data_IF_441887934752
#
_entry.id   IF_441887934752
#
_cell.length_a   1.000
_cell.length_b   1.000
_cell.length_c   1.000
_cell.angle_alpha   90.00
_cell.angle_beta   90.00
_cell.angle_gamma   90.00
#
_symmetry.space_group_name_H-M   'P 1'
#
loop_
_entity.id
_entity.type
_entity.pdbx_description
1 polymer ?
#
# COMPACT_ATOMS: atom_id res chain seq x y z
N UNK A 1 25.17 12.81 15.53
CA UNK A 1 24.13 13.21 15.64
C UNK A 1 23.27 12.10 16.40
N UNK A 2 23.09 13.03 18.17
CA UNK A 2 22.18 11.95 18.57
C UNK A 2 21.48 13.13 19.39
N UNK A 3 20.02 13.16 18.96
CA UNK A 3 18.90 13.75 19.76
C UNK A 3 17.69 14.12 19.34
N UNK A 4 16.84 13.52 18.44
CA UNK A 4 15.58 13.76 17.80
C UNK A 4 15.26 12.23 18.02
N UNK A 5 15.26 11.56 19.09
CA UNK A 5 13.91 10.28 19.76
C UNK A 5 13.04 9.98 20.85
N UNK A 6 13.48 11.07 21.60
CA UNK A 6 12.28 11.49 22.92
C UNK A 6 10.89 12.07 22.60
N UNK A 7 10.72 12.95 21.39
CA UNK A 7 9.87 13.80 20.82
C UNK A 7 8.30 12.69 20.06
N UNK A 8 9.23 11.87 19.30
CA UNK A 8 8.11 10.91 18.84
C UNK A 8 7.56 9.93 19.82
N UNK A 9 7.81 9.50 20.83
CA UNK A 9 7.02 8.70 21.86
C UNK A 9 6.40 9.57 22.38
N UNK A 10 6.30 11.31 22.49
CA UNK A 10 5.58 11.67 23.60
C UNK A 10 3.98 11.66 22.13
N UNK A 11 4.18 11.90 20.60
CA UNK A 11 2.97 11.79 19.92
C UNK A 11 2.08 10.41 20.01
N UNK A 12 2.70 9.57 20.39
CA UNK A 12 2.60 7.95 19.79
C UNK A 12 1.70 7.66 21.05
N UNK A 13 1.73 8.60 22.52
CA UNK A 13 1.24 8.74 23.51
C UNK A 13 -0.26 9.43 23.49
N UNK A 14 -0.30 10.13 22.55
CA UNK A 14 -1.33 11.58 22.60
C UNK A 14 -2.48 10.22 21.19
N UNK A 15 -2.25 9.67 20.84
CA UNK A 15 -2.87 8.43 19.59
C UNK A 15 -3.95 7.57 20.73
N UNK A 16 -2.75 6.72 21.80
CA UNK A 16 -3.84 5.71 22.60
C UNK A 16 -4.43 6.74 23.37
N UNK A 17 -4.41 7.40 23.59
CA UNK A 17 -5.93 8.47 24.53
C UNK A 17 -6.92 9.17 23.33
N UNK A 18 -6.98 8.82 22.18
CA UNK A 18 -8.00 9.65 21.17
C UNK A 18 -9.39 8.79 21.07
N UNK A 19 -9.06 7.56 21.94
CA UNK A 19 -10.20 6.29 21.95
C UNK A 19 -10.98 6.50 23.22
N UNK A 20 -11.15 7.13 23.85
CA UNK A 20 -12.46 7.11 24.77
C UNK A 20 -13.53 7.60 24.01
N UNK A 21 -14.60 6.53 23.56
CA UNK A 21 -15.87 6.89 22.98
C UNK A 21 -16.83 7.30 23.34
N UNK A 22 -17.21 8.51 23.74
CA UNK A 22 -18.34 9.78 24.16
C UNK A 22 -19.10 8.92 24.64
N UNK A 23 -19.98 8.18 25.83
CA UNK A 23 -20.48 7.29 26.18
C UNK A 23 -22.43 8.51 26.41
N UNK A 24 -23.34 7.95 26.47
CA UNK A 24 -24.30 8.96 26.91
C UNK A 24 -25.71 7.82 27.30
N UNK A 25 -26.02 8.66 28.37
CA UNK A 25 -27.47 8.05 28.47
C UNK A 25 -28.98 8.42 27.73
N UNK A 26 -29.54 7.56 27.52
CA UNK A 26 -30.60 7.78 26.53
C UNK A 26 -32.30 7.42 27.68
N UNK A 27 -33.27 8.46 27.47
CA UNK A 27 -34.68 7.64 28.42
C UNK A 27 -35.67 8.75 27.90
N UNK A 28 -36.71 8.50 28.77
CA UNK A 28 -38.11 9.40 28.98
C UNK A 28 -38.43 10.15 30.02
N UNK A 29 -38.42 11.39 29.83
CA UNK A 29 -38.98 11.64 31.05
C UNK A 29 -40.39 11.70 31.05
N UNK A 30 -40.99 11.27 32.04
CA UNK A 30 -42.80 11.83 32.58
C UNK A 30 -42.70 12.92 33.28
N UNK A 31 -43.96 13.05 33.77
CA UNK A 31 -44.38 13.89 34.84
C UNK A 31 -45.43 12.81 35.87
N UNK A 32 -46.11 13.21 37.08
CA UNK A 32 -46.53 12.71 37.77
C UNK A 32 -47.85 11.85 37.38
N UNK A 33 -48.23 12.37 36.24
CA UNK A 33 -49.47 12.22 35.73
C UNK A 33 -49.25 11.03 34.41
N UNK A 34 -47.76 10.21 34.52
CA UNK A 34 -46.87 9.60 33.28
C UNK A 34 -47.67 10.36 31.72
N UNK A 35 -47.10 11.63 31.65
CA UNK A 35 -47.65 11.98 30.42
C UNK A 35 -46.09 12.48 30.28
N UNK A 36 -45.58 12.60 28.83
CA UNK A 36 -44.31 12.86 28.97
C UNK A 36 -43.85 14.29 28.99
N UNK A 37 -42.67 14.65 29.14
CA UNK A 37 -41.90 16.03 29.21
C UNK A 37 -41.35 16.70 27.81
N UNK A 38 -42.37 17.42 27.12
CA UNK A 38 -41.31 18.12 25.99
C UNK A 38 -41.05 19.44 26.63
N UNK A 39 -39.66 19.58 26.23
CA UNK A 39 -38.33 20.77 26.20
C UNK A 39 -38.38 20.87 27.73
N UNK A 40 -38.27 19.80 28.41
CA UNK A 40 -37.45 19.68 29.93
C UNK A 40 -36.50 19.27 29.52
N UNK A 41 -35.60 20.44 29.89
CA UNK A 41 -34.00 20.66 30.59
C UNK A 41 -33.39 19.75 31.57
N UNK A 42 -32.45 18.75 30.76
CA UNK A 42 -32.34 17.39 31.66
C UNK A 42 -30.62 18.24 32.24
N UNK A 43 -29.94 17.94 32.92
CA UNK A 43 -28.75 18.47 33.08
C UNK A 43 -28.03 17.50 34.16
N UNK A 44 -26.91 16.56 33.41
CA UNK A 44 -25.62 16.15 34.23
C UNK A 44 -25.03 17.14 35.24
N UNK A 45 -25.36 17.10 36.30
CA UNK A 45 -24.76 17.89 37.56
C UNK A 45 -22.77 17.80 37.33
N UNK A 46 -22.80 16.39 36.99
CA UNK A 46 -21.10 16.23 37.21
C UNK A 46 -20.31 16.65 35.88
N UNK A 47 -21.00 16.79 34.93
CA UNK A 47 -20.39 17.05 33.79
C UNK A 47 -20.69 18.53 33.52
N UNK A 48 -21.57 19.25 34.04
CA UNK A 48 -22.60 20.39 33.31
C UNK A 48 -22.80 20.38 31.71
N UNK A 49 -23.10 19.14 31.56
CA UNK A 49 -23.80 19.14 30.36
C UNK A 49 -25.43 19.36 30.41
N UNK A 50 -26.03 19.88 29.53
CA UNK A 50 -27.88 19.55 29.26
C UNK A 50 -28.15 19.53 28.07
N UNK A 51 -29.43 18.51 28.00
CA UNK A 51 -30.27 18.43 26.74
C UNK A 51 -31.91 18.70 27.01
N UNK A 52 -32.49 18.83 25.99
CA UNK A 52 -33.72 18.90 26.01
C UNK A 52 -34.73 18.03 25.52
N UNK A 53 -35.73 17.74 26.04
CA UNK A 53 -36.38 16.52 25.91
C UNK A 53 -37.05 17.17 24.33
N UNK A 54 -37.15 15.57 23.84
CA UNK A 54 -38.32 15.87 22.52
C UNK A 54 -39.80 15.80 22.35
N UNK A 55 -40.62 16.18 21.56
CA UNK A 55 -42.18 16.13 21.78
C UNK A 55 -42.97 14.83 22.65
N UNK A 56 -41.78 13.93 22.83
CA UNK A 56 -42.30 12.46 23.41
C UNK A 56 -41.42 12.29 24.59
N UNK A 57 -40.64 13.36 25.17
CA UNK A 57 -39.51 13.19 26.32
C UNK A 57 -38.67 12.75 26.28
N UNK A 58 -38.06 12.82 25.13
CA UNK A 58 -37.16 11.69 25.04
C UNK A 58 -35.34 12.23 24.75
N UNK A 59 -34.67 12.01 25.58
CA UNK A 59 -33.39 13.12 25.50
C UNK A 59 -31.63 11.86 25.58
N UNK A 60 -31.36 12.48 24.75
CA UNK A 60 -29.54 11.65 24.90
C UNK A 60 -28.78 12.65 25.12
N UNK A 61 -28.58 12.17 26.62
CA UNK A 61 -27.03 13.32 27.38
C UNK A 61 -25.61 12.57 27.48
N UNK A 62 -24.66 13.10 27.31
CA UNK A 62 -23.51 13.36 27.46
C UNK A 62 -23.33 12.80 29.06
N UNK A 63 -23.15 11.73 29.57
CA UNK A 63 -22.74 11.05 30.56
C UNK A 63 -21.89 9.65 30.84
N UNK A 64 -21.37 9.63 32.25
CA UNK A 64 -20.75 8.50 32.59
C UNK A 64 -21.59 7.82 33.65
N UNK A 65 -21.84 6.34 34.01
CA UNK A 65 -22.17 5.26 35.21
C UNK A 65 -21.65 6.25 36.27
N UNK A 66 -23.06 6.17 36.89
CA UNK A 66 -22.95 6.90 38.15
C UNK A 66 -22.98 8.51 38.28
N UNK A 67 -22.82 9.48 37.00
CA UNK A 67 -23.13 10.75 36.95
C UNK A 67 -24.69 10.69 37.61
N UNK A 68 -25.14 12.04 37.63
CA UNK A 68 -26.37 12.37 38.73
C UNK A 68 -27.09 13.54 37.71
N UNK A 69 -28.32 12.77 36.73
CA UNK A 69 -28.97 13.97 35.78
C UNK A 69 -30.24 14.76 37.21
N UNK A 70 -30.36 16.09 36.98
CA UNK A 70 -31.23 16.75 37.53
C UNK A 70 -32.27 17.61 36.35
N UNK A 71 -33.60 17.75 37.08
CA UNK A 71 -34.20 18.42 36.43
C UNK A 71 -35.37 19.29 36.56
N UNK A 72 -36.45 20.04 36.53
CA UNK A 72 -37.13 21.20 37.34
C UNK A 72 -36.41 21.71 38.50
N UNK A 73 -35.27 22.27 38.31
CA UNK A 73 -34.45 23.14 38.96
C UNK A 73 -34.06 22.08 40.17
N UNK A 74 -33.77 21.12 39.80
CA UNK A 74 -33.13 19.90 40.87
C UNK A 74 -33.92 19.54 42.29
N UNK A 75 -35.09 19.49 41.69
CA UNK A 75 -36.12 18.75 42.33
C UNK A 75 -36.10 17.40 42.10
N UNK A 76 -36.18 16.93 40.91
CA UNK A 76 -36.07 15.76 40.25
C UNK A 76 -34.55 15.04 39.71
N UNK A 77 -34.21 14.25 40.48
CA UNK A 77 -32.70 13.47 40.64
C UNK A 77 -32.87 11.87 39.85
N UNK A 78 -31.55 11.55 38.70
CA UNK A 78 -31.52 10.30 38.30
C UNK A 78 -30.18 10.30 38.14
N UNK A 79 -29.93 9.12 38.78
CA UNK A 79 -28.51 8.63 39.00
C UNK A 79 -28.64 7.67 37.46
N UNK A 80 -27.64 7.94 36.95
CA UNK A 80 -27.27 7.59 35.57
C UNK A 80 -26.43 5.81 35.82
N UNK A 81 -27.27 4.82 34.87
CA UNK A 81 -26.73 3.46 34.30
C UNK A 81 -26.79 3.02 33.08
N UNK A 82 -25.92 2.22 32.57
CA UNK A 82 -26.25 2.07 31.15
C UNK A 82 -26.14 3.03 30.55
N UNK A 83 -24.69 3.89 30.53
CA UNK A 83 -24.59 4.41 28.91
C UNK A 83 -24.11 3.42 28.12
N UNK A 84 -24.67 3.83 26.60
CA UNK A 84 -23.99 3.04 25.50
C UNK A 84 -23.72 4.58 24.81
N UNK A 85 -22.65 3.86 23.47
CA UNK A 85 -22.69 4.38 22.23
C UNK A 85 -23.98 5.31 21.53
N UNK A 86 -23.64 6.25 21.49
CA UNK A 86 -24.40 7.32 20.49
C UNK A 86 -24.99 6.43 19.06
N UNK A 87 -24.36 5.45 18.40
CA UNK A 87 -24.89 4.61 17.35
C UNK A 87 -25.58 3.83 17.84
N UNK A 88 -25.18 2.77 18.77
CA UNK A 88 -26.39 1.96 19.38
C UNK A 88 -27.62 2.49 19.36
N UNK A 89 -27.34 3.89 20.10
CA UNK A 89 -28.75 4.17 20.78
C UNK A 89 -29.57 4.85 19.03
N UNK A 90 -29.49 5.82 18.34
CA UNK A 90 -30.08 5.75 16.90
C UNK A 90 -30.33 4.59 16.29
N UNK A 91 -29.43 3.78 16.27
CA UNK A 91 -30.10 2.08 15.71
C UNK A 91 -31.10 1.76 16.46
N UNK A 92 -31.23 2.34 17.77
CA UNK A 92 -32.30 1.34 18.37
C UNK A 92 -34.00 1.98 18.03
N UNK A 93 -33.58 3.58 17.73
CA UNK A 93 -34.62 4.09 17.55
C UNK A 93 -35.56 3.81 16.10
N UNK A 94 -34.08 3.63 15.47
CA UNK A 94 -35.19 3.30 14.08
C UNK A 94 -35.84 2.29 13.27
N UNK A 95 -37.29 1.85 13.73
CA UNK A 95 -37.91 1.01 13.27
C UNK A 95 -37.65 0.36 11.91
N UNK A 96 -37.31 -0.80 12.01
CA UNK A 96 -37.06 -1.62 11.29
C UNK A 96 -37.84 -2.28 10.53
N UNK A 97 -37.91 -1.85 9.36
CA UNK A 97 -39.41 -2.50 8.26
C UNK A 97 -38.62 -3.54 7.43
N UNK A 98 -38.94 -4.60 7.13
CA UNK A 98 -38.32 -5.50 5.88
C UNK A 98 -39.38 -5.23 5.17
N UNK A 99 -38.27 -4.65 3.55
CA UNK A 99 -38.45 -4.24 2.11
C UNK A 99 -39.55 -5.25 1.83
N UNK A 100 -40.75 -4.68 1.51
CA UNK A 100 -41.83 -6.06 0.78
C UNK A 100 -41.25 -5.92 -0.46
N UNK A 101 -41.19 -6.85 -1.57
CA UNK A 101 -40.92 -6.82 -2.58
C UNK A 101 -42.36 -6.61 -3.30
N UNK A 102 -41.71 -5.70 -4.46
CA UNK A 102 -42.53 -5.71 -5.24
C UNK A 102 -42.18 -6.85 -6.69
N UNK A 103 -43.70 -7.29 -6.48
CA UNK A 103 -43.96 -8.31 -7.63
C UNK A 103 -44.41 -7.83 -8.92
N UNK A 104 -43.96 -7.79 -9.57
CA UNK A 104 -44.64 -7.83 -11.36
C UNK A 104 -44.57 -8.93 -12.35
N UNK A 105 -45.65 -9.21 -12.49
CA UNK A 105 -45.73 -10.34 -13.78
C UNK A 105 -44.92 -10.42 -14.58
N UNK A 106 -44.75 -9.43 -15.15
CA UNK A 106 -44.05 -8.77 -16.67
C UNK A 106 -42.40 -9.11 -16.06
N UNK A 107 -42.14 -8.73 -14.97
CA UNK A 107 -40.92 -9.29 -14.79
C UNK A 107 -40.02 -11.04 -14.69
N UNK A 108 -40.87 -11.81 -14.87
CA UNK A 108 -41.56 -13.32 -14.23
C UNK A 108 -41.33 -13.92 -15.79
N UNK A 109 -42.02 -13.46 -16.46
CA UNK A 109 -42.61 -13.65 -17.80
C UNK A 109 -40.84 -13.87 -19.24
N UNK A 110 -39.99 -12.58 -18.50
CA UNK A 110 -38.82 -12.38 -19.03
C UNK A 110 -37.36 -13.02 -18.11
N UNK A 111 -37.60 -13.76 -17.59
CA UNK A 111 -36.80 -14.29 -16.75
C UNK A 111 -37.02 -16.05 -17.02
N UNK A 112 -37.43 -16.26 -17.01
CA UNK A 112 -38.35 -17.78 -17.30
C UNK A 112 -37.47 -18.56 -18.50
N UNK A 113 -36.58 -18.77 -18.70
CA UNK A 113 -35.90 -19.83 -19.45
C UNK A 113 -36.12 -21.12 -18.45
N UNK A 114 -36.54 -22.01 -18.11
CA UNK A 114 -36.44 -23.15 -17.81
C UNK A 114 -35.64 -23.82 -18.58
N UNK A 115 -34.57 -23.69 -17.89
CA UNK A 115 -33.04 -24.77 -17.56
C UNK A 115 -33.80 -25.73 -16.87
N UNK A 116 -34.79 -26.75 -17.46
CA UNK A 116 -34.78 -27.61 -16.74
C UNK A 116 -32.97 -28.79 -15.94
N UNK A 117 -32.41 -28.08 -15.48
CA UNK A 117 -31.46 -28.60 -14.84
C UNK A 117 -31.91 -30.43 -14.89
N UNK A 118 -31.31 -31.18 -15.92
CA UNK A 118 -31.15 -32.93 -15.95
C UNK A 118 -30.61 -33.63 -14.64
N UNK A 119 -29.71 -32.57 -13.99
CA UNK A 119 -29.22 -32.98 -12.31
C UNK A 119 -30.16 -32.67 -11.11
N UNK A 120 -30.86 -32.06 -11.19
CA UNK A 120 -32.17 -32.11 -10.19
C UNK A 120 -32.59 -33.19 -9.91
N UNK A 121 -32.08 -33.87 -8.42
CA UNK A 121 -32.35 -34.91 -7.67
C UNK A 121 -33.57 -34.67 -7.22
N UNK A 122 -34.43 -35.81 -8.13
CA UNK A 122 -36.24 -35.43 -7.82
C UNK A 122 -36.25 -36.02 -6.42
N UNK A 123 -37.72 -35.74 -5.51
CA UNK A 123 -38.05 -36.08 -4.29
C UNK A 123 -36.79 -37.48 -3.89
N UNK A 124 -36.44 -37.53 -3.53
CA UNK A 124 -35.74 -38.67 -2.54
C UNK A 124 -35.36 -38.84 -0.97
N UNK A 125 -36.63 -39.68 -0.67
CA UNK A 125 -37.35 -39.55 0.24
C UNK A 125 -35.97 -39.97 1.65
N UNK A 126 -34.94 -40.30 1.54
CA UNK A 126 -33.59 -40.40 1.88
C UNK A 126 -32.83 -38.82 2.94
N UNK A 127 -33.35 -38.37 3.10
CA UNK A 127 -32.90 -37.01 3.79
C UNK A 127 -32.42 -37.33 5.35
N UNK A 128 -30.72 -37.38 5.29
CA UNK A 128 -30.15 -37.63 6.76
C UNK A 128 -29.75 -35.87 6.60
N UNK A 129 -30.64 -35.75 8.10
CA UNK A 129 -30.32 -34.47 8.61
C UNK A 129 -28.91 -33.96 9.74
N UNK A 130 -28.76 -33.25 10.40
CA UNK A 130 -28.15 -33.39 11.14
C UNK A 130 -28.67 -33.67 12.83
N UNK A 131 -29.77 -33.92 12.63
CA UNK A 131 -30.42 -34.77 13.64
C UNK A 131 -30.71 -36.39 13.87
N UNK A 132 -30.33 -37.06 12.60
CA UNK A 132 -30.31 -38.19 12.22
C UNK A 132 -29.18 -39.57 12.92
N UNK A 133 -28.43 -38.31 13.47
CA UNK A 133 -27.51 -39.51 14.26
C UNK A 133 -26.73 -38.16 15.12
N UNK A 134 -26.45 -38.96 16.90
CA UNK A 134 -25.78 -38.30 17.99
C UNK A 134 -24.69 -37.47 17.77
N UNK A 135 -23.67 -38.10 16.48
CA UNK A 135 -22.31 -37.63 16.39
C UNK A 135 -22.44 -37.46 14.88
N UNK A 136 -23.41 -37.03 14.26
CA UNK A 136 -23.85 -36.48 13.18
C UNK A 136 -22.50 -35.25 12.97
N UNK A 137 -22.35 -34.41 13.75
CA UNK A 137 -20.90 -33.26 13.65
C UNK A 137 -19.79 -33.60 13.83
N UNK A 138 -19.70 -35.05 14.03
CA UNK A 138 -18.22 -35.94 13.64
C UNK A 138 -18.15 -36.73 13.04
N UNK A 139 -19.10 -36.14 11.55
CA UNK A 139 -18.92 -37.44 10.17
C UNK A 139 -18.25 -36.69 9.39
N UNK A 140 -17.09 -37.10 8.77
CA UNK A 140 -16.42 -36.54 7.60
C UNK A 140 -16.36 -36.86 6.27
N UNK A 141 -17.32 -38.17 5.98
CA UNK A 141 -17.72 -38.42 4.88
C UNK A 141 -18.65 -39.47 5.05
N UNK A 142 -20.08 -39.20 4.54
CA UNK A 142 -20.90 -40.30 4.24
C UNK A 142 -20.60 -41.06 2.44
N UNK A 143 -20.81 -42.21 2.41
CA UNK A 143 -20.75 -43.40 0.83
C UNK A 143 -21.87 -43.91 0.91
N UNK A 144 -22.36 -44.16 -0.17
CA UNK A 144 -23.48 -45.00 -0.39
C UNK A 144 -22.71 -46.36 -0.42
N UNK A 145 -23.82 -47.29 -0.06
CA UNK A 145 -22.75 -49.12 -0.46
C UNK A 145 -23.86 -49.83 -1.33
N UNK A 146 -25.40 -49.64 -0.87
CA UNK A 146 -26.34 -50.24 -1.47
C UNK A 146 -27.63 -50.12 -0.50
N UNK A 147 -28.84 -50.18 -1.05
CA UNK A 147 -30.13 -50.10 -0.73
C UNK A 147 -30.14 -49.16 0.63
N UNK A 148 -30.05 -47.53 0.70
CA UNK A 148 -29.83 -46.74 1.42
C UNK A 148 -28.76 -46.95 2.73
N UNK A 149 -28.28 -48.18 2.35
CA UNK A 149 -26.99 -47.95 3.57
C UNK A 149 -25.94 -47.17 2.90
N UNK A 150 -25.75 -46.09 4.11
CA UNK A 150 -24.59 -45.01 4.18
C UNK A 150 -23.30 -46.13 5.45
N UNK A 151 -22.05 -46.01 4.47
CA UNK A 151 -20.76 -46.36 5.20
C UNK A 151 -20.55 -44.88 5.70
N UNK A 152 -20.57 -44.52 6.85
CA UNK A 152 -20.13 -43.21 8.37
C UNK A 152 -18.50 -43.54 8.03
N UNK A 153 -17.67 -42.54 7.68
CA UNK A 153 -16.53 -42.14 8.13
C UNK A 153 -16.67 -40.74 8.92
N UNK A 154 -15.93 -41.11 10.56
CA UNK A 154 -16.13 -40.17 11.30
C UNK A 154 -14.89 -39.48 11.11
N UNK A 155 -14.57 -38.38 11.62
CA UNK A 155 -13.64 -37.03 11.60
C UNK A 155 -12.41 -37.78 12.67
N UNK A 156 -11.02 -38.10 12.60
CA UNK A 156 -10.03 -38.63 13.00
C UNK A 156 -10.05 -37.94 14.48
N UNK A 157 -9.67 -38.06 15.45
CA UNK A 157 -9.36 -37.06 17.19
C UNK A 157 -8.61 -36.36 16.44
N UNK A 158 -7.37 -36.92 15.68
CA UNK A 158 -6.00 -35.67 15.27
C UNK A 158 -6.03 -35.87 14.10
N UNK A 159 -6.19 -34.53 13.21
CA UNK A 159 -5.86 -34.51 11.83
C UNK A 159 -4.51 -33.40 11.45
N UNK A 160 -4.25 -33.97 10.75
CA UNK A 160 -3.62 -32.50 9.80
C UNK A 160 -3.89 -31.80 8.61
N UNK A 161 -3.73 -30.65 8.73
CA UNK A 161 -4.23 -29.61 7.79
C UNK A 161 -3.16 -29.02 7.56
N UNK A 162 -3.15 -28.47 6.34
CA UNK A 162 -1.87 -27.94 5.42
C UNK A 162 -3.14 -26.77 4.12
N UNK A 163 -2.30 -25.82 4.21
CA UNK A 163 -2.74 -24.58 3.29
C UNK A 163 -1.78 -23.61 3.12
N UNK A 164 -2.11 -23.24 1.96
CA UNK A 164 -0.76 -22.09 1.44
C UNK A 164 -1.51 -20.87 0.35
N UNK A 165 -0.72 -20.42 -0.09
CA UNK A 165 -0.97 -19.29 -0.80
C UNK A 165 0.22 -19.15 -1.15
N UNK A 166 0.11 -18.81 -2.77
CA UNK A 166 1.20 -18.43 -3.83
C UNK A 166 0.64 -17.16 -4.23
N UNK A 167 1.20 -16.07 -4.56
CA UNK A 167 0.67 -14.46 -5.24
C UNK A 167 1.97 -14.32 -5.86
N UNK A 168 1.98 -13.76 -7.48
CA UNK A 168 3.10 -13.23 -8.37
C UNK A 168 2.55 -12.18 -8.84
N UNK A 169 3.03 -11.19 -9.25
CA UNK A 169 2.68 -9.99 -9.62
C UNK A 169 3.78 -9.04 -10.67
N UNK A 170 3.20 -8.52 -11.61
CA UNK A 170 4.37 -8.21 -12.55
C UNK A 170 3.96 -6.67 -12.51
N UNK A 171 4.85 -5.72 -12.69
CA UNK A 171 4.50 -4.33 -12.66
C UNK A 171 5.14 -3.61 -13.39
N UNK A 172 4.70 -2.87 -14.41
CA UNK A 172 5.35 -1.94 -15.20
C UNK A 172 4.68 -0.70 -15.05
N UNK A 173 6.33 0.44 -14.62
CA UNK A 173 5.61 1.49 -14.46
C UNK A 173 6.73 2.66 -15.06
N UNK A 174 6.12 3.32 -15.56
CA UNK A 174 6.55 4.26 -16.52
C UNK A 174 6.51 6.22 -15.64
N UNK A 175 7.42 7.11 -15.92
CA UNK A 175 7.52 7.96 -15.62
C UNK A 175 6.38 8.70 -15.77
N UNK A 176 5.79 9.59 -14.58
CA UNK A 176 4.34 10.73 -14.65
C UNK A 176 5.00 11.70 -15.22
N UNK A 177 5.70 12.59 -15.02
CA UNK A 177 5.78 14.25 -15.09
C UNK A 177 7.68 14.26 -14.61
N UNK A 178 7.80 14.90 -15.84
CA UNK A 178 9.07 16.10 -16.00
C UNK A 178 9.04 17.45 -16.28
N UNK A 179 9.86 17.99 -15.98
CA UNK A 179 10.14 19.34 -16.34
C UNK A 179 10.39 19.65 -17.51
N UNK A 180 9.54 20.50 -18.26
CA UNK A 180 9.87 20.70 -19.93
C UNK A 180 11.28 21.44 -19.63
N UNK A 181 11.79 20.33 -20.69
CA UNK A 181 13.36 21.67 -20.96
C UNK A 181 12.75 22.16 -22.45
N UNK A 182 13.75 22.89 -22.41
CA UNK A 182 13.76 23.64 -23.99
C UNK A 182 14.49 22.87 -25.07
N UNK A 183 14.53 23.25 -26.24
CA UNK A 183 14.81 22.24 -27.96
C UNK A 183 15.04 23.42 -28.66
N UNK A 184 14.84 25.06 -28.44
CA UNK A 184 15.69 25.98 -29.30
C UNK A 184 17.10 26.44 -29.43
N UNK A 185 17.54 26.80 -28.15
CA UNK A 185 18.84 27.69 -28.31
C UNK A 185 20.12 26.44 -27.59
N UNK A 186 21.04 26.80 -27.99
CA UNK A 186 22.38 25.38 -28.34
C UNK A 186 23.21 26.18 -26.91
N UNK A 187 24.51 25.66 -26.35
CA UNK A 187 25.31 25.48 -25.42
C UNK A 187 25.59 27.11 -26.06
N UNK A 188 25.84 28.22 -25.07
CA UNK A 188 26.79 29.72 -25.57
C UNK A 188 26.30 30.37 -25.15
N UNK A 189 26.79 31.62 -24.72
CA UNK A 189 26.11 32.97 -24.52
C UNK A 189 26.30 33.70 -25.58
N UNK A 190 25.44 35.41 -24.89
CA UNK A 190 26.07 36.63 -26.14
C UNK A 190 27.23 36.51 -25.85
N UNK A 191 28.08 37.26 -26.97
CA UNK A 191 29.69 38.01 -26.87
C UNK A 191 28.96 39.03 -27.97
N UNK A 192 29.61 40.31 -27.33
CA UNK A 192 29.63 41.40 -27.78
C UNK A 192 28.10 42.03 -29.02
N UNK A 193 27.38 41.57 -28.34
CA UNK A 193 25.99 41.82 -28.78
C UNK A 193 25.25 40.51 -29.52
N UNK A 194 26.10 39.65 -29.78
CA UNK A 194 25.89 38.92 -30.85
C UNK A 194 25.73 36.87 -29.86
N UNK A 195 24.99 36.63 -30.24
CA UNK A 195 24.60 35.46 -29.84
C UNK A 195 25.76 34.17 -30.63
N UNK A 196 26.84 33.27 -29.44
CA UNK A 196 27.95 32.97 -30.01
C UNK A 196 27.99 30.98 -29.49
N UNK A 197 27.82 30.29 -30.16
CA UNK A 197 28.09 29.13 -30.17
C UNK A 197 29.04 28.61 -28.94
N UNK A 198 29.39 27.85 -28.08
CA UNK A 198 30.42 27.92 -27.34
C UNK A 198 30.52 26.27 -26.53
N UNK A 199 31.33 25.39 -27.18
CA UNK A 199 31.07 24.06 -27.58
C UNK A 199 31.59 23.51 -26.24
N UNK A 200 31.44 22.25 -25.83
CA UNK A 200 31.92 21.91 -24.16
C UNK A 200 33.41 22.00 -23.77
N UNK A 201 34.55 21.98 -24.78
CA UNK A 201 35.64 22.44 -24.43
C UNK A 201 35.56 23.89 -24.30
N UNK A 202 34.80 24.61 -24.15
CA UNK A 202 35.02 25.86 -23.58
C UNK A 202 34.10 26.55 -21.78
N UNK A 203 34.10 25.18 -21.58
CA UNK A 203 32.90 25.19 -20.17
C UNK A 203 31.85 26.15 -20.12
N UNK A 204 31.38 26.13 -21.55
CA UNK A 204 30.62 26.67 -21.38
C UNK A 204 28.64 25.62 -20.14
N UNK A 205 28.01 26.43 -19.89
CA UNK A 205 27.02 25.78 -19.26
C UNK A 205 25.67 25.72 -19.07
N UNK A 206 25.62 26.74 -19.97
CA UNK A 206 24.22 27.24 -20.27
C UNK A 206 23.85 27.21 -21.67
N UNK A 207 22.59 27.13 -22.00
CA UNK A 207 21.59 26.88 -23.55
C UNK A 207 21.15 28.43 -23.77
N UNK A 208 22.19 29.59 -23.45
CA UNK A 208 21.91 30.80 -24.13
C UNK A 208 23.06 31.01 -25.24
N UNK A 209 22.98 30.12 -26.12
CA UNK A 209 23.61 30.41 -27.99
C UNK A 209 22.36 30.36 -28.83
N UNK A 210 23.00 30.52 -29.87
CA UNK A 210 22.15 30.71 -31.55
C UNK A 210 20.82 29.66 -31.29
N UNK A 211 20.09 30.35 -32.07
CA UNK A 211 19.26 29.18 -32.43
C UNK A 211 19.67 28.04 -33.19
N UNK A 212 19.46 26.68 -32.59
CA UNK A 212 19.83 25.74 -33.56
C UNK A 212 19.53 25.70 -34.92
N UNK A 213 18.08 25.94 -35.58
CA UNK A 213 17.59 26.23 -37.14
C UNK A 213 18.74 27.01 -37.60
N UNK A 214 19.81 27.48 -37.27
CA UNK A 214 20.74 28.93 -38.04
C UNK A 214 21.81 28.26 -37.81
N UNK A 215 22.27 26.65 -37.34
CA UNK A 215 23.75 26.27 -37.37
C UNK A 215 23.93 24.81 -38.05
N UNK A 216 24.45 24.37 -38.97
CA UNK A 216 25.27 23.51 -39.26
C UNK A 216 26.62 22.72 -38.51
N UNK A 217 26.71 21.30 -38.59
CA UNK A 217 27.63 21.01 -38.52
C UNK A 217 28.75 20.22 -39.61
N UNK A 218 30.13 20.75 -39.38
CA UNK A 218 31.21 21.12 -40.20
C UNK A 218 31.98 19.83 -40.66
N UNK A 219 31.30 18.91 -40.16
CA UNK A 219 31.77 17.32 -40.17
C UNK A 219 33.07 17.72 -40.35
N UNK A 220 34.11 17.78 -39.06
CA UNK A 220 35.38 17.56 -39.09
C UNK A 220 35.61 16.96 -37.67
N UNK A 221 36.97 16.15 -37.51
CA UNK A 221 36.95 15.42 -36.14
C UNK A 221 36.54 16.40 -34.59
N UNK A 222 35.82 15.97 -33.74
CA UNK A 222 35.56 16.38 -32.73
C UNK A 222 35.30 15.71 -31.66
N UNK A 223 35.87 16.46 -30.55
CA UNK A 223 35.93 15.06 -29.74
C UNK A 223 34.49 15.56 -28.53
N UNK A 224 33.69 15.49 -28.38
CA UNK A 224 32.52 16.30 -28.22
C UNK A 224 31.05 15.89 -28.87
N UNK A 225 31.62 15.61 -30.19
CA UNK A 225 30.39 15.40 -31.27
C UNK A 225 30.96 14.70 -32.53
N UNK A 226 30.60 13.69 -32.95
CA UNK A 226 30.36 12.52 -33.58
C UNK A 226 30.46 13.42 -35.22
N UNK A 227 29.26 14.16 -35.45
CA UNK A 227 29.22 14.97 -36.29
C UNK A 227 29.81 16.60 -36.47
N UNK A 228 30.83 16.48 -35.92
CA UNK A 228 32.31 18.07 -35.62
C UNK A 228 31.64 18.97 -35.02
N UNK A 229 31.89 20.30 -34.95
CA UNK A 229 31.47 21.76 -34.14
C UNK A 229 30.48 22.16 -35.37
N UNK A 230 29.30 23.32 -34.16
CA UNK A 230 28.62 23.37 -34.68
C UNK A 230 29.39 24.81 -35.23
N UNK A 231 28.78 25.17 -36.30
CA UNK A 231 29.06 26.10 -37.13
C UNK A 231 27.71 27.42 -37.81
N UNK A 232 27.83 28.36 -38.37
CA UNK A 232 27.06 29.67 -38.94
C UNK A 232 26.10 28.40 -39.71
N UNK A 233 25.14 28.42 -40.45
CA UNK A 233 24.51 28.33 -41.70
C UNK A 233 25.23 28.79 -42.76
N UNK A 234 25.58 27.27 -43.29
CA UNK A 234 26.31 28.26 -45.01
C UNK A 234 26.10 26.57 -46.04
N UNK A 235 25.51 26.69 -47.14
CA UNK A 235 24.64 25.92 -47.86
C UNK A 235 26.01 25.26 -48.30
N UNK A 236 25.78 23.89 -47.82
CA UNK A 236 26.64 22.54 -48.23
C UNK A 236 27.22 21.62 -47.04
N UNK A 237 26.62 21.92 -45.58
CA UNK A 237 26.46 21.26 -44.43
C UNK A 237 25.70 20.49 -44.23
N UNK A 238 25.82 19.70 -43.30
CA UNK A 238 24.66 19.07 -42.44
C UNK A 238 24.33 19.71 -41.27
N UNK A 239 22.84 19.78 -41.46
CA UNK A 239 22.10 20.76 -40.50
C UNK A 239 22.15 20.50 -39.28
N UNK A 240 22.05 21.16 -38.14
CA UNK A 240 22.27 20.96 -36.65
C UNK A 240 21.32 20.00 -36.22
N UNK A 241 21.86 19.11 -35.31
CA UNK A 241 20.38 18.03 -34.63
C UNK A 241 20.41 18.09 -33.30
N UNK A 242 19.33 18.51 -32.86
CA UNK A 242 18.48 17.84 -31.03
C UNK A 242 19.02 17.01 -30.55
N UNK A 243 19.59 17.01 -29.35
CA UNK A 243 19.83 15.10 -28.91
C UNK A 243 18.88 15.21 -27.91
N UNK A 244 17.89 14.01 -27.44
CA UNK A 244 17.48 14.03 -26.01
C UNK A 244 18.46 13.24 -25.27
N UNK A 245 18.53 13.87 -24.10
CA UNK A 245 19.07 13.40 -23.08
C UNK A 245 18.65 13.24 -22.36
N UNK A 246 17.54 12.23 -22.06
CA UNK A 246 16.08 11.81 -21.26
C UNK A 246 16.73 10.53 -20.99
N UNK A 247 17.30 10.28 -19.42
CA UNK A 247 17.63 9.41 -18.88
C UNK A 247 16.50 7.93 -18.36
N UNK A 248 15.70 8.69 -18.27
CA UNK A 248 14.20 7.71 -17.72
C UNK A 248 13.99 6.80 -18.64
N UNK A 249 13.53 5.70 -18.05
CA UNK A 249 13.24 4.58 -19.01
C UNK A 249 11.84 4.02 -18.33
N UNK A 250 11.11 3.14 -18.77
CA UNK A 250 10.27 2.04 -18.55
C UNK A 250 10.50 0.94 -17.52
N UNK A 251 10.34 0.64 -16.00
CA UNK A 251 10.68 0.05 -15.69
C UNK A 251 9.92 -1.91 -15.19
N UNK A 252 10.32 -2.42 -15.50
CA UNK A 252 9.82 -4.02 -14.69
C UNK A 252 9.70 -4.26 -13.63
N UNK A 253 9.02 -4.69 -12.43
CA UNK A 253 9.18 -5.07 -11.26
C UNK A 253 8.41 -6.54 -11.29
N UNK A 254 8.70 -7.43 -10.29
CA UNK A 254 7.80 -8.88 -10.69
C UNK A 254 8.02 -9.12 -8.90
N UNK A 255 7.22 -10.13 -8.39
CA UNK A 255 6.96 -10.35 -6.80
C UNK A 255 6.93 -11.30 -6.75
N UNK A 256 6.85 -12.50 -5.98
CA UNK A 256 6.95 -13.64 -5.68
C UNK A 256 6.42 -14.21 -4.40
N UNK A 257 5.22 -14.35 -3.82
CA UNK A 257 5.56 -15.01 -2.48
C UNK A 257 4.36 -16.16 -1.99
N UNK A 258 4.96 -16.82 -1.23
CA UNK A 258 4.62 -18.36 -1.08
C UNK A 258 4.47 -18.13 0.37
N UNK A 259 3.11 -18.57 1.04
CA UNK A 259 2.84 -18.91 2.54
C UNK A 259 2.49 -20.43 2.62
N UNK A 260 3.35 -21.46 3.35
CA UNK A 260 2.54 -22.42 3.48
C UNK A 260 2.34 -22.76 5.33
N UNK A 261 1.29 -22.93 5.69
CA UNK A 261 1.15 -23.84 7.18
C UNK A 261 0.45 -25.15 7.36
N UNK A 262 1.34 -25.72 7.62
CA UNK A 262 1.07 -26.87 8.04
C UNK A 262 0.53 -26.99 9.95
N UNK A 263 -0.63 -27.51 10.00
CA UNK A 263 -0.94 -27.73 11.75
C UNK A 263 -1.71 -29.04 12.14
N UNK A 264 -1.57 -29.72 12.99
CA UNK A 264 -1.50 -30.85 13.57
C UNK A 264 -2.34 -30.37 14.86
N UNK A 265 -3.91 -30.49 14.16
CA UNK A 265 -5.50 -29.99 15.09
C UNK A 265 -5.41 -31.79 16.21
N UNK A 266 -5.91 -31.43 16.89
CA UNK A 266 -6.77 -32.34 18.20
C UNK A 266 -8.39 -31.99 18.09
N UNK A 267 -8.87 -32.12 17.59
CA UNK A 267 -10.61 -31.72 17.90
C UNK A 267 -10.50 -30.31 17.19
N UNK A 268 -10.69 -29.03 17.90
CA UNK A 268 -10.79 -27.96 17.38
C UNK A 268 -9.62 -27.00 17.86
N UNK A 269 -8.72 -27.71 18.23
CA UNK A 269 -7.28 -26.69 19.07
C UNK A 269 -6.19 -27.19 18.38
N UNK A 270 -5.28 -26.28 17.60
CA UNK A 270 -3.51 -26.84 17.29
C UNK A 270 -2.83 -27.15 18.63
N UNK A 271 -2.06 -28.58 18.25
CA UNK A 271 -1.58 -29.10 18.75
C UNK A 271 -0.12 -28.79 18.43
N UNK A 272 0.26 -28.60 16.99
CA UNK A 272 1.47 -28.12 16.37
C UNK A 272 0.80 -27.06 15.17
N UNK A 273 1.57 -26.19 14.82
CA UNK A 273 1.68 -24.82 14.05
C UNK A 273 3.13 -24.78 13.34
N UNK A 274 3.14 -25.09 12.08
CA UNK A 274 4.32 -24.54 11.54
C UNK A 274 4.06 -23.52 10.13
N UNK A 275 4.16 -22.32 10.38
CA UNK A 275 3.96 -21.28 9.48
C UNK A 275 5.60 -21.28 8.80
N UNK A 276 5.61 -21.04 7.32
CA UNK A 276 6.80 -20.36 6.55
C UNK A 276 6.17 -19.44 5.50
N UNK A 277 6.88 -18.61 5.40
CA UNK A 277 6.97 -17.50 4.46
C UNK A 277 7.93 -17.49 3.82
N UNK A 278 7.79 -17.07 2.14
CA UNK A 278 9.14 -17.11 1.27
C UNK A 278 8.48 -16.16 0.40
N UNK A 279 9.11 -14.89 0.57
CA UNK A 279 9.27 -13.78 -0.32
C UNK A 279 10.29 -13.28 -1.13
N UNK A 280 10.22 -13.32 -2.87
CA UNK A 280 11.59 -12.59 -3.47
C UNK A 280 10.23 -11.39 -4.47
N UNK A 281 11.29 -10.01 -4.45
CA UNK A 281 10.78 -9.24 -5.40
C UNK A 281 12.24 -8.49 -6.00
N UNK A 282 11.70 -8.39 -7.18
CA UNK A 282 12.90 -7.88 -7.81
C UNK A 282 12.46 -6.80 -8.96
N UNK A 283 12.64 -5.08 -8.58
CA UNK A 283 12.20 -4.11 -8.71
C UNK A 283 13.25 -3.20 -10.20
N UNK A 284 13.17 -3.23 -10.80
CA UNK A 284 14.14 -1.92 -11.85
C UNK A 284 13.97 -0.45 -11.64
N UNK A 285 14.58 0.03 -11.58
CA UNK A 285 14.40 1.66 -11.41
C UNK A 285 14.81 2.47 -12.49
N UNK A 286 14.33 3.49 -12.88
CA UNK A 286 14.38 4.26 -13.82
C UNK A 286 15.43 4.58 -14.61
N UNK A 287 16.68 4.71 -13.80
CA UNK A 287 17.68 4.91 -14.23
C UNK A 287 18.29 3.82 -15.16
N UNK A 288 19.24 3.28 -15.58
CA UNK A 288 20.09 2.81 -16.40
C UNK A 288 20.97 1.45 -15.33
N UNK A 289 20.63 0.50 -15.84
CA UNK A 289 21.00 -0.65 -15.32
C UNK A 289 20.81 -0.21 -13.69
N UNK A 290 20.32 0.07 -13.22
CA UNK A 290 19.75 0.18 -11.51
C UNK A 290 18.20 -1.28 -10.95
N UNK A 291 18.65 -1.83 -10.25
CA UNK A 291 17.81 -2.59 -9.98
C UNK A 291 17.48 -2.75 -8.39
N UNK A 292 16.76 -3.31 -7.76
CA UNK A 292 17.00 -3.51 -5.84
C UNK A 292 16.33 -5.16 -6.23
N UNK A 293 16.29 -5.97 -5.36
CA UNK A 293 16.19 -7.22 -4.86
C UNK A 293 15.56 -7.36 -3.80
N UNK A 294 14.62 -7.77 -3.22
CA UNK A 294 14.12 -8.40 -1.85
C UNK A 294 14.07 -9.81 -1.72
N UNK A 295 14.74 -10.24 -0.08
CA UNK A 295 14.60 -11.28 -0.25
C UNK A 295 13.50 -11.72 1.29
N UNK A 296 12.54 -12.41 1.76
CA UNK A 296 11.92 -12.50 3.16
C UNK A 296 11.81 -13.97 3.12
N UNK A 297 12.38 -14.33 4.52
CA UNK A 297 11.87 -15.76 4.88
C UNK A 297 11.53 -15.43 6.35
N UNK A 298 10.39 -16.48 6.53
CA UNK A 298 9.94 -16.22 7.86
C UNK A 298 9.79 -17.52 8.10
N UNK A 299 9.80 -18.05 9.19
CA UNK A 299 9.10 -19.28 9.65
C UNK A 299 8.54 -19.05 11.23
N UNK A 300 7.58 -19.57 11.49
CA UNK A 300 6.68 -19.82 13.14
C UNK A 300 6.68 -21.15 13.28
N UNK A 301 7.09 -21.89 14.41
CA UNK A 301 6.65 -22.48 14.93
C UNK A 301 5.31 -22.38 16.31
N UNK A 302 4.62 -23.44 16.35
CA UNK A 302 3.71 -23.35 17.77
C UNK A 302 3.69 -24.33 18.00
N UNK A 303 3.44 -25.11 19.06
CA UNK A 303 3.24 -26.61 19.42
C UNK A 303 3.19 -26.72 21.26
N UNK A 304 1.70 -27.43 21.47
CA UNK A 304 1.69 -27.74 22.71
C UNK A 304 2.32 -28.61 23.33
N UNK A 305 3.19 -28.46 24.40
CA UNK A 305 3.95 -29.77 24.82
C UNK A 305 3.42 -29.77 26.30
N UNK A 306 2.84 -30.62 26.70
CA UNK A 306 2.54 -30.91 28.17
C UNK A 306 1.43 -29.95 28.65
N UNK A 307 1.47 -29.12 29.62
CA UNK A 307 1.21 -27.68 30.30
C UNK A 307 1.48 -26.51 29.17
N UNK A 308 2.45 -26.51 28.51
CA UNK A 308 2.78 -25.62 28.01
C UNK A 308 2.82 -25.31 26.72
N UNK A 309 2.36 -24.04 26.42
CA UNK A 309 2.96 -23.79 24.70
C UNK A 309 3.53 -22.58 24.43
N UNK A 310 4.64 -23.65 23.79
CA UNK A 310 5.51 -23.27 22.93
C UNK A 310 5.84 -22.47 21.54
N UNK A 311 5.87 -20.95 21.53
CA UNK A 311 5.96 -20.47 20.55
C UNK A 311 7.26 -19.71 19.92
N UNK A 312 7.67 -20.05 18.93
CA UNK A 312 8.93 -19.66 18.17
C UNK A 312 8.95 -18.70 17.00
N UNK A 313 9.22 -18.18 16.26
CA UNK A 313 9.17 -17.55 15.37
C UNK A 313 10.90 -16.56 14.49
N UNK A 314 11.01 -17.23 13.61
CA UNK A 314 12.32 -16.37 12.85
C UNK A 314 11.85 -15.77 11.59
N UNK A 315 12.39 -14.49 11.69
CA UNK A 315 12.44 -13.82 10.05
C UNK A 315 14.03 -13.37 9.65
N UNK A 316 14.31 -13.31 8.82
CA UNK A 316 15.20 -13.19 7.83
C UNK A 316 14.86 -12.13 6.42
N UNK A 317 14.88 -10.90 6.05
CA UNK A 317 15.23 -9.57 5.15
C UNK A 317 16.52 -9.52 5.02
N UNK A 318 16.59 -9.77 3.45
CA UNK A 318 17.56 -9.33 2.76
C UNK A 318 17.51 -8.26 1.64
N UNK A 319 17.92 -7.38 1.76
CA UNK A 319 17.96 -6.38 0.55
C UNK A 319 19.03 -6.28 -0.21
N UNK A 320 19.18 -6.13 -1.47
CA UNK A 320 20.08 -5.81 -2.23
C UNK A 320 19.64 -4.96 -3.34
N UNK A 321 21.11 -3.76 -3.36
CA UNK A 321 20.60 -2.38 -4.73
C UNK A 321 22.35 -2.95 -5.07
N UNK A 322 21.87 -2.56 -6.49
CA UNK A 322 23.37 -1.99 -7.66
C UNK A 322 23.75 -1.13 -7.01
N UNK A 323 23.38 0.25 -6.39
CA UNK A 323 24.12 1.05 -5.70
C UNK A 323 24.02 2.02 -4.23
N UNK A 324 24.51 1.85 -3.46
CA UNK A 324 24.48 2.33 -1.50
C UNK A 324 24.55 3.59 -1.92
N UNK A 325 24.87 4.53 -2.49
CA UNK A 325 24.73 5.89 -2.84
C UNK A 325 23.24 6.93 -3.38
N UNK A 326 22.10 6.13 -3.62
CA UNK A 326 21.42 6.04 -4.25
C UNK A 326 21.12 7.43 -4.77
N UNK A 327 20.83 7.86 -3.73
CA UNK A 327 20.33 9.66 -3.33
C UNK A 327 20.88 10.36 -4.27
N UNK A 328 22.39 10.47 -3.86
CA UNK A 328 23.12 11.41 -4.07
C UNK A 328 23.25 10.89 -6.10
N UNK A 329 23.92 9.51 -6.38
CA UNK A 329 23.42 9.45 -7.79
C UNK A 329 22.69 9.47 -8.14
N UNK A 330 21.41 9.50 -8.03
CA UNK A 330 20.04 9.56 -8.72
C UNK A 330 20.37 10.96 -8.76
N UNK A 331 20.24 12.01 -8.28
CA UNK A 331 19.67 13.28 -7.82
C UNK A 331 21.27 14.09 -8.99
N UNK A 332 21.90 13.57 -8.94
CA UNK A 332 23.20 13.94 -9.83
C UNK A 332 22.95 13.73 -10.80
N UNK A 333 23.08 12.42 -11.31
CA UNK A 333 22.50 12.23 -13.10
C UNK A 333 21.59 12.61 -13.48
N UNK A 334 20.06 12.80 -12.69
CA UNK A 334 18.94 13.47 -12.98
C UNK A 334 19.22 14.58 -13.47
N UNK A 335 19.93 15.44 -12.49
CA UNK A 335 20.36 16.85 -12.68
C UNK A 335 21.11 17.20 -13.90
N UNK A 336 21.83 16.47 -14.02
CA UNK A 336 22.81 16.89 -15.51
C UNK A 336 22.27 16.34 -16.51
N UNK A 337 21.43 15.03 -16.79
CA UNK A 337 20.41 15.37 -17.65
C UNK A 337 19.21 16.33 -18.08
N UNK A 338 18.93 17.01 -17.03
CA UNK A 338 17.96 17.81 -17.26
C UNK A 338 18.55 19.28 -18.01
N UNK A 339 19.76 19.35 -17.60
CA UNK A 339 21.22 20.50 -17.78
C UNK A 339 21.37 20.45 -18.86
N UNK A 340 22.02 19.20 -19.51
CA UNK A 340 22.53 19.14 -20.76
C UNK A 340 22.05 19.74 -21.85
N UNK A 341 22.91 20.87 -22.68
CA UNK A 341 22.51 21.46 -23.81
C UNK A 341 21.82 20.49 -24.61
N UNK A 342 21.08 21.22 -25.77
CA UNK A 342 20.64 20.24 -26.80
C UNK A 342 21.87 19.77 -28.16
N UNK A 343 22.03 20.85 -27.70
CA UNK A 343 23.49 20.25 -28.77
C UNK A 343 24.55 19.61 -27.94
N UNK A 344 24.37 18.75 -27.25
CA UNK A 344 25.36 18.33 -26.69
C UNK A 344 24.71 16.80 -26.37
N UNK A 345 25.23 15.51 -26.10
CA UNK A 345 24.69 14.14 -26.70
C UNK A 345 25.53 13.44 -25.40
N UNK A 346 24.90 13.04 -24.32
CA UNK A 346 25.44 11.99 -23.13
C UNK A 346 25.90 10.67 -23.75
N UNK A 347 24.82 9.98 -24.57
CA UNK A 347 25.46 8.82 -25.30
C UNK A 347 26.12 8.55 -26.25
N UNK A 348 26.46 9.33 -26.75
CA UNK A 348 27.60 9.35 -28.12
C UNK A 348 28.93 8.48 -27.48
N UNK A 349 29.37 9.13 -26.14
CA UNK A 349 30.35 8.49 -25.42
C UNK A 349 30.47 9.18 -24.11
N UNK A 350 30.64 8.01 -23.25
CA UNK A 350 31.16 8.50 -21.53
C UNK A 350 32.71 8.63 -21.43
N UNK A 351 33.67 8.80 -22.32
CA UNK A 351 34.66 8.90 -22.32
C UNK A 351 35.29 9.43 -23.25
N UNK A 352 35.86 10.41 -22.94
CA UNK A 352 36.91 11.18 -23.90
C UNK A 352 38.40 10.17 -24.62
N UNK A 353 38.94 10.42 -25.76
CA UNK A 353 40.28 9.91 -25.95
C UNK A 353 41.19 10.05 -24.85
N UNK A 354 41.42 10.85 -24.05
CA UNK A 354 42.47 10.83 -23.04
C UNK A 354 41.68 10.20 -21.78
N UNK A 355 40.38 9.21 -21.60
CA UNK A 355 39.95 8.53 -20.45
C UNK A 355 39.10 9.06 -19.55
N UNK A 356 39.37 10.56 -19.94
CA UNK A 356 38.57 11.56 -18.67
C UNK A 356 37.25 11.56 -19.41
N UNK A 357 36.00 11.73 -18.53
CA UNK A 357 34.74 11.94 -18.82
C UNK A 357 34.52 12.90 -20.02
N UNK A 358 34.01 12.25 -20.94
CA UNK A 358 33.14 13.22 -21.62
C UNK A 358 32.20 14.46 -21.51
N UNK A 359 31.74 15.04 -21.14
CA UNK A 359 30.84 15.72 -20.40
C UNK A 359 31.01 17.35 -21.43
N UNK A 360 29.57 17.84 -20.81
CA UNK A 360 29.33 18.96 -22.15
C UNK A 360 30.21 20.19 -20.85
N UNK A 361 30.84 20.59 -19.86
CA UNK A 361 31.18 21.15 -19.17
C UNK A 361 32.09 20.44 -17.96
N UNK A 362 33.69 20.80 -17.50
CA UNK A 362 34.42 20.27 -16.55
C UNK A 362 33.44 20.74 -14.82
N UNK A 363 32.29 21.48 -15.11
CA UNK A 363 31.26 21.21 -13.99
C UNK A 363 30.16 20.61 -14.08
N UNK A 364 30.09 19.60 -14.58
CA UNK A 364 29.16 18.78 -14.85
C UNK A 364 29.08 17.26 -15.11
N UNK A 365 28.36 16.53 -15.00
CA UNK A 365 28.71 15.05 -15.19
C UNK A 365 28.27 14.79 -16.53
N UNK A 366 28.44 13.60 -17.27
CA UNK A 366 27.71 12.86 -18.17
C UNK A 366 26.89 11.60 -17.17
N UNK A 367 25.65 11.79 -17.44
CA UNK A 367 24.86 10.78 -16.43
C UNK A 367 25.55 9.19 -16.97
N UNK A 368 25.97 8.89 -18.08
CA UNK A 368 26.58 7.22 -18.52
C UNK A 368 27.64 6.80 -17.81
N UNK A 369 28.99 8.13 -17.97
CA UNK A 369 29.74 8.04 -16.80
C UNK A 369 29.55 7.77 -15.28
N UNK A 370 28.27 8.82 -14.72
CA UNK A 370 28.36 8.02 -13.53
C UNK A 370 27.76 6.68 -13.01
N UNK A 371 26.72 6.52 -14.07
CA UNK A 371 26.63 4.71 -14.36
C UNK A 371 27.47 3.76 -14.58
N UNK A 372 28.47 4.44 -15.34
CA UNK A 372 29.25 2.89 -15.64
C UNK A 372 30.94 3.34 -15.04
N UNK A 373 30.87 2.06 -13.69
CA UNK A 373 31.81 2.70 -12.77
C UNK A 373 31.80 0.97 -12.90
N UNK A 374 33.01 0.42 -12.49
CA UNK A 374 33.64 -0.74 -12.17
C UNK A 374 33.23 -1.70 -10.92
N UNK A 375 32.89 -1.24 -10.62
CA UNK A 375 32.11 -1.71 -8.97
C UNK A 375 30.65 -1.19 -8.59
N UNK A 376 29.70 -2.12 -9.22
CA UNK A 376 28.35 -1.44 -9.81
C UNK A 376 27.94 -1.84 -8.85
N UNK A 377 28.37 -3.10 -7.90
CA UNK A 377 27.64 -4.19 -6.64
C UNK A 377 27.95 -4.19 -5.06
N UNK A 378 27.90 -2.79 -4.56
CA UNK A 378 28.31 -3.02 -3.19
C UNK A 378 26.98 -2.61 -1.91
N UNK A 379 26.14 -3.03 -2.40
CA UNK A 379 24.65 -3.27 -1.29
C UNK A 379 24.52 -4.36 -1.02
N UNK A 380 24.74 -4.67 -0.16
CA UNK A 380 24.23 -5.67 1.18
C UNK A 380 24.02 -5.44 2.67
N UNK A 381 22.66 -5.41 2.84
CA UNK A 381 22.18 -5.05 4.17
C UNK A 381 21.61 -6.95 4.48
N UNK A 382 21.38 -7.10 5.65
CA UNK A 382 20.79 -8.39 6.19
C UNK A 382 20.55 -8.21 7.96
N UNK A 383 19.16 -8.24 7.55
CA UNK A 383 18.60 -7.88 8.94
C UNK A 383 18.01 -9.28 9.44
N UNK A 384 18.73 -9.71 10.53
CA UNK A 384 18.12 -10.73 11.94
C UNK A 384 17.50 -9.83 12.26
N UNK A 385 16.11 -9.74 12.58
CA UNK A 385 14.58 -9.54 13.28
C UNK A 385 14.51 -10.70 14.55
N UNK A 386 15.28 -10.48 15.34
CA UNK A 386 15.04 -11.02 17.27
C UNK A 386 14.46 -12.84 16.56
N UNK A 387 14.84 -13.73 17.25
CA UNK A 387 14.56 -14.93 17.62
C UNK A 387 13.64 -14.57 18.83
N UNK A 388 12.29 -13.99 18.80
CA UNK A 388 11.15 -14.12 19.81
C UNK A 388 10.97 -15.71 20.22
N UNK A 389 11.24 -16.51 21.38
CA UNK A 389 10.27 -17.08 21.90
C UNK A 389 9.91 -17.25 23.44
N UNK A 390 8.89 -17.37 23.42
CA UNK A 390 7.82 -17.33 24.80
C UNK A 390 7.39 -18.70 25.08
N UNK A 391 7.74 -19.04 26.37
CA UNK A 391 7.00 -20.35 26.90
C UNK A 391 6.32 -19.85 27.99
N UNK A 392 4.93 -20.29 27.88
CA UNK A 392 3.82 -20.16 28.74
C UNK A 392 3.14 -21.14 29.21
#
# INVERSE_FOLDING_TARGET
>A
MKKIYILLLFFVIQFYFAQNSQLYYSGKFFNENKKPQNFLKVLNKNSGVYELTDEKGFAILAAKNYDTLVWNNGKNTQVVSRVRELKSILESEIKSEDVKSIYSRDYDSLTIFEEKDQFSIGENYDSITKKSDRYFSSVRKLKLQKDSFYKIKTQPKKYLTFNGSFSTSVDVKSKNQIPKTQNRYVQGRSQNGSLVWRGSETDEMFSFGPDISTLEFDNQAYEYDQNGRLVNFSNGLSSAKIYDNNLLKTTVGYSNHLTINAAIKRDYTDQFRLSLDFGQEKDQMYFIDQFDIGNVFKAKIYSKILKFDVNAGFNYEENKATNTNRIGLFNRAYQNSLLTPISFSNDQNAYLQNGLQRSYSRYADNPKFLFDQNQKYNYYDNRRLNCKGFIS
#
